data_IF_741930806510
#
_entry.id   IF_741930806510
#
_cell.length_a   1.000
_cell.length_b   1.000
_cell.length_c   1.000
_cell.angle_alpha   90.00
_cell.angle_beta   90.00
_cell.angle_gamma   90.00
#
_symmetry.space_group_name_H-M   'P 1'
#
loop_
_entity.id
_entity.type
_entity.pdbx_description
1 polymer ?
#
# COMPACT_ATOMS: atom_id res chain seq x y z
N UNK A 1 -11.55 -5.17 -22.88
CA UNK A 1 -11.83 -4.52 -21.89
C UNK A 1 -12.84 -5.75 -20.90
N UNK A 2 -13.49 -6.90 -20.93
CA UNK A 2 -13.92 -7.68 -20.30
C UNK A 2 -12.88 -8.52 -19.41
N UNK A 3 -12.29 -8.88 -20.16
CA UNK A 3 -11.07 -9.20 -19.35
C UNK A 3 -10.18 -8.41 -17.91
N UNK A 4 -9.99 -7.31 -18.11
CA UNK A 4 -9.55 -6.56 -16.86
C UNK A 4 -10.62 -5.91 -15.64
N UNK A 5 -12.07 -6.17 -16.11
CA UNK A 5 -13.18 -5.84 -15.54
C UNK A 5 -12.98 -7.29 -14.56
N UNK A 6 -13.07 -8.53 -15.49
CA UNK A 6 -13.09 -10.16 -14.53
C UNK A 6 -11.78 -9.77 -13.48
N UNK A 7 -10.74 -9.30 -13.81
CA UNK A 7 -9.26 -9.66 -12.92
C UNK A 7 -9.27 -8.72 -11.74
N UNK A 8 -10.38 -7.43 -11.94
CA UNK A 8 -10.64 -6.54 -10.67
C UNK A 8 -11.76 -7.00 -9.97
N UNK A 9 -12.74 -7.75 -10.79
CA UNK A 9 -13.53 -8.26 -10.06
C UNK A 9 -13.86 -8.97 -9.00
N UNK A 10 -12.28 -10.41 -9.60
CA UNK A 10 -11.87 -11.32 -8.85
C UNK A 10 -11.06 -10.67 -7.74
N UNK A 11 -10.31 -9.88 -7.75
CA UNK A 11 -9.27 -9.27 -6.64
C UNK A 11 -9.84 -7.99 -5.75
N UNK A 12 -10.88 -7.91 -5.67
CA UNK A 12 -11.68 -6.42 -5.35
C UNK A 12 -10.75 -6.48 -3.77
N UNK A 13 -10.72 -7.52 -2.85
CA UNK A 13 -10.49 -7.17 -1.79
C UNK A 13 -8.29 -7.12 -1.36
N UNK A 14 -7.93 -7.82 -2.50
CA UNK A 14 -6.69 -7.11 -2.58
C UNK A 14 -6.19 -6.03 -2.94
N UNK A 15 -6.94 -5.29 -4.13
CA UNK A 15 -7.51 -3.50 -4.17
C UNK A 15 -7.77 -2.99 -3.17
N UNK A 16 -8.71 -3.60 -2.38
CA UNK A 16 -9.08 -2.51 -1.11
C UNK A 16 -7.74 -2.74 -0.49
N UNK A 17 -6.93 -3.97 -0.05
CA UNK A 17 -5.91 -3.83 0.85
C UNK A 17 -4.84 -3.08 0.26
N UNK A 18 -4.30 -2.70 -0.78
CA UNK A 18 -3.56 -1.77 -1.71
C UNK A 18 -3.69 -0.60 -1.21
N UNK A 19 -5.57 -0.15 -1.40
CA UNK A 19 -5.95 0.93 -0.88
C UNK A 19 -5.45 1.56 0.72
N UNK A 20 -5.97 0.35 1.29
CA UNK A 20 -5.84 0.70 3.01
C UNK A 20 -4.01 0.45 3.13
N UNK A 21 -3.50 -0.10 2.58
CA UNK A 21 -1.88 0.33 2.74
C UNK A 21 -1.48 1.06 2.33
N UNK A 22 -1.98 2.43 1.27
CA UNK A 22 -1.30 3.58 0.71
C UNK A 22 -1.99 4.12 1.69
N UNK A 23 -2.95 4.24 2.33
CA UNK A 23 -3.66 5.31 3.61
C UNK A 23 -2.63 5.08 5.10
N UNK A 24 -2.27 4.22 4.90
CA UNK A 24 -1.05 3.75 6.19
C UNK A 24 0.07 4.13 5.90
N UNK A 25 0.55 3.56 5.06
CA UNK A 25 1.77 4.42 4.26
C UNK A 25 2.22 5.92 4.06
N UNK A 26 0.68 6.72 3.42
CA UNK A 26 0.44 7.86 4.25
C UNK A 26 0.53 8.69 5.57
N UNK A 27 -0.07 7.79 6.43
CA UNK A 27 0.10 8.21 7.86
C UNK A 27 1.40 7.83 8.05
N UNK A 28 2.01 6.95 8.31
CA UNK A 28 3.41 6.54 8.49
C UNK A 28 4.24 7.66 7.91
N UNK A 29 4.22 8.19 6.86
CA UNK A 29 5.17 9.15 6.63
C UNK A 29 4.70 10.47 6.94
N UNK A 30 3.11 11.10 7.26
CA UNK A 30 3.02 12.34 7.70
C UNK A 30 3.97 12.75 9.31
N UNK A 31 3.28 11.35 9.68
CA UNK A 31 3.64 11.49 11.51
C UNK A 31 5.35 10.94 11.55
N UNK A 32 5.68 10.39 10.73
CA UNK A 32 6.93 9.77 11.07
C UNK A 32 8.32 10.06 10.10
N UNK A 33 7.73 10.49 8.70
CA UNK A 33 9.05 10.75 8.19
C UNK A 33 9.43 11.86 7.55
N UNK A 34 9.28 13.38 8.57
CA UNK A 34 10.10 14.49 7.91
C UNK A 34 10.20 15.08 9.67
N UNK A 35 10.94 14.38 10.81
CA UNK A 35 11.85 15.01 11.95
C UNK A 35 12.98 14.22 12.09
N UNK A 36 14.39 14.85 11.39
CA UNK A 36 15.40 14.56 11.99
C UNK A 36 15.91 12.99 12.34
N UNK A 37 16.05 12.53 11.40
CA UNK A 37 16.45 11.20 11.68
C UNK A 37 17.26 10.25 10.86
N UNK A 38 18.26 9.34 10.70
CA UNK A 38 18.39 8.24 10.19
C UNK A 38 17.62 6.99 9.88
N UNK A 39 16.53 7.14 9.03
CA UNK A 39 15.31 6.59 9.24
C UNK A 39 15.62 5.70 7.98
N UNK A 40 15.47 4.28 8.35
CA UNK A 40 15.63 3.27 6.97
C UNK A 40 14.86 3.60 5.67
N UNK A 41 13.91 4.45 5.78
CA UNK A 41 12.88 4.88 4.91
C UNK A 41 12.86 6.16 4.15
N UNK A 42 12.77 6.25 3.04
CA UNK A 42 13.17 7.55 2.41
C UNK A 42 12.18 8.82 3.29
N UNK A 43 12.83 9.93 3.37
CA UNK A 43 11.74 11.69 3.87
C UNK A 43 10.76 11.51 2.67
N UNK A 44 10.67 10.78 0.92
CA UNK A 44 9.59 11.36 0.09
C UNK A 44 8.36 10.08 0.09
N UNK A 45 7.03 10.72 0.28
CA UNK A 45 5.56 10.28 0.49
C UNK A 45 5.86 8.90 -0.19
N UNK A 46 6.02 9.32 -1.68
CA UNK A 46 5.69 8.34 -2.89
C UNK A 46 6.65 6.62 -2.57
N UNK A 47 7.54 7.38 -1.34
CA UNK A 47 8.14 5.55 -1.17
C UNK A 47 7.58 4.81 -0.08
N UNK A 48 7.40 5.73 1.13
CA UNK A 48 6.33 5.33 2.40
C UNK A 48 5.06 4.63 1.53
N UNK A 49 4.29 5.19 0.60
CA UNK A 49 2.80 4.82 0.19
C UNK A 49 2.87 3.73 -1.05
N UNK A 50 4.08 3.84 -1.40
CA UNK A 50 4.20 2.82 -2.45
C UNK A 50 4.32 1.25 -1.79
N UNK A 51 5.60 1.35 -0.90
CA UNK A 51 5.73 0.25 0.06
C UNK A 51 4.10 -0.10 1.19
N UNK A 52 4.12 0.78 1.40
CA UNK A 52 2.36 0.56 1.79
C UNK A 52 1.29 -0.09 1.25
N UNK A 53 1.43 0.51 0.01
CA UNK A 53 0.51 -0.04 -1.15
C UNK A 53 0.42 -1.83 -1.48
N UNK A 54 1.91 -1.89 -1.79
CA UNK A 54 2.67 -3.02 -2.01
C UNK A 54 2.47 -4.49 -0.65
N UNK A 55 2.71 -3.51 0.24
CA UNK A 55 2.80 -4.59 1.56
C UNK A 55 0.96 -5.10 1.94
N UNK A 56 -0.07 -3.97 1.85
CA UNK A 56 -1.87 -3.96 2.06
C UNK A 56 -1.98 -4.75 0.72
N UNK A 57 -1.21 -4.91 0.06
CA UNK A 57 -1.74 -5.77 -1.58
C UNK A 57 -0.92 -7.29 -0.66
N UNK A 58 0.12 -7.24 -0.02
CA UNK A 58 0.67 -8.40 -0.05
C UNK A 58 -0.29 -9.96 0.90
N UNK A 59 -0.31 -8.49 2.53
CA UNK A 59 -0.78 -9.32 3.59
C UNK A 59 -2.59 -9.56 2.61
N UNK A 60 -3.26 -8.97 2.34
CA UNK A 60 -4.31 -9.26 2.00
C UNK A 60 -4.64 -10.70 1.09
N UNK A 61 -3.15 -10.60 0.35
CA UNK A 61 -3.32 -12.09 -0.71
C UNK A 61 -3.12 -12.68 -0.01
N UNK A 62 -2.25 -13.24 0.95
CA UNK A 62 -1.79 -13.93 2.25
C UNK A 62 -2.82 -14.93 2.96
N UNK A 63 -3.64 -13.44 3.51
CA UNK A 63 -5.32 -14.24 4.12
C UNK A 63 -5.88 -14.62 2.98
N UNK A 64 -6.31 -14.22 2.05
CA UNK A 64 -7.35 -14.74 1.22
C UNK A 64 -6.72 -16.18 0.40
N UNK A 65 -5.21 -16.46 0.56
CA UNK A 65 -4.77 -18.15 0.37
C UNK A 65 -5.76 -19.29 1.02
#
# INVERSE_FOLDING_TARGET
MKQVISFISNNKSILAGMLLGLVFGYLYWYYFSCYWGTYPLSAECWVNCGYGTLLGGFIVSLIQK
#
